data_IF_377019005280
#
_entry.id   IF_377019005280
#
_cell.length_a   1.000
_cell.length_b   1.000
_cell.length_c   1.000
_cell.angle_alpha   90.00
_cell.angle_beta   90.00
_cell.angle_gamma   90.00
#
_symmetry.space_group_name_H-M   'P 1'
#
loop_
_entity.id
_entity.type
_entity.pdbx_description
1 polymer ?
#
# COMPACT_ATOMS: atom_id res chain seq x y z
N UNK A 1 37.96 -24.81 -13.11
CA UNK A 1 38.41 -23.58 -12.96
C UNK A 1 38.26 -22.10 -13.21
N UNK A 2 38.36 -21.61 -14.57
CA UNK A 2 38.30 -20.63 -14.54
C UNK A 2 36.36 -20.55 -14.73
N UNK A 3 35.32 -21.01 -15.01
CA UNK A 3 33.88 -20.97 -14.88
C UNK A 3 33.41 -20.55 -13.13
N UNK A 4 34.31 -21.14 -12.54
CA UNK A 4 34.09 -21.19 -10.83
C UNK A 4 34.47 -19.63 -11.06
N UNK A 5 35.41 -18.70 -11.17
CA UNK A 5 35.71 -17.46 -10.88
C UNK A 5 34.58 -16.45 -11.49
N UNK A 6 33.74 -16.88 -12.35
CA UNK A 6 32.85 -16.19 -13.28
C UNK A 6 31.86 -16.30 -12.04
N UNK A 7 31.31 -17.31 -11.83
CA UNK A 7 30.17 -17.73 -11.26
C UNK A 7 30.26 -16.69 -9.79
N UNK A 8 31.25 -16.58 -9.02
CA UNK A 8 31.42 -16.03 -8.40
C UNK A 8 31.43 -14.38 -8.16
N UNK A 9 32.12 -14.20 -9.23
CA UNK A 9 31.49 -12.59 -9.93
C UNK A 9 29.95 -12.74 -9.67
N UNK A 10 29.68 -13.03 -10.81
CA UNK A 10 28.53 -12.66 -10.89
C UNK A 10 27.07 -12.27 -9.18
N UNK A 11 27.93 -14.01 -8.90
CA UNK A 11 26.80 -14.52 -7.14
C UNK A 11 26.91 -12.74 -6.40
N UNK A 12 27.92 -12.32 -6.62
CA UNK A 12 28.57 -11.42 -6.01
C UNK A 12 27.88 -9.48 -6.23
N UNK A 13 27.57 -9.40 -7.90
CA UNK A 13 26.89 -8.32 -8.35
C UNK A 13 25.60 -8.54 -8.12
N UNK A 14 24.49 -9.97 -8.27
CA UNK A 14 23.38 -9.93 -7.97
C UNK A 14 23.28 -9.46 -6.12
N UNK A 15 24.42 -10.30 -5.76
CA UNK A 15 24.05 -9.80 -3.87
C UNK A 15 23.76 -8.21 -3.96
N UNK A 16 24.60 -7.51 -4.35
CA UNK A 16 24.47 -5.95 -4.21
C UNK A 16 23.23 -5.31 -4.98
N UNK A 17 22.97 -6.35 -5.81
CA UNK A 17 21.72 -5.59 -6.55
C UNK A 17 20.99 -5.71 -5.91
N UNK A 18 20.57 -7.17 -4.74
CA UNK A 18 19.51 -7.72 -4.32
C UNK A 18 19.58 -6.84 -2.80
N UNK A 19 20.60 -5.90 -2.38
CA UNK A 19 20.48 -5.37 -0.91
C UNK A 19 20.17 -4.15 -1.44
N UNK A 20 20.25 -3.57 -2.35
CA UNK A 20 19.91 -2.29 -2.78
C UNK A 20 18.65 -2.04 -3.27
N UNK A 21 17.85 -3.14 -3.95
CA UNK A 21 16.03 -3.20 -4.22
C UNK A 21 15.49 -4.31 -3.50
N UNK A 22 16.05 -4.43 -1.67
CA UNK A 22 15.13 -5.19 -1.31
C UNK A 22 13.81 -4.50 -0.71
N UNK A 23 12.83 -4.90 -0.98
CA UNK A 23 11.55 -4.44 -0.59
C UNK A 23 11.68 -4.85 0.98
N UNK A 24 10.77 -3.35 1.35
CA UNK A 24 10.36 -2.84 3.24
C UNK A 24 9.15 -3.46 3.21
N UNK A 25 8.56 -4.48 3.84
CA UNK A 25 7.19 -4.84 4.58
C UNK A 25 6.72 -4.39 6.04
N UNK A 26 6.11 -3.54 6.18
CA UNK A 26 5.72 -3.10 7.54
C UNK A 26 4.01 -4.08 7.90
N UNK A 27 4.30 -5.00 8.53
CA UNK A 27 2.88 -5.51 9.17
C UNK A 27 2.45 -4.64 10.30
N UNK A 28 1.19 -4.28 10.12
CA UNK A 28 0.62 -3.29 11.41
C UNK A 28 1.09 -2.41 11.63
N UNK A 29 1.14 -1.46 10.82
CA UNK A 29 1.94 0.36 10.72
C UNK A 29 1.18 0.40 12.23
N UNK A 30 2.03 1.56 12.54
CA UNK A 30 1.52 2.27 13.57
C UNK A 30 0.35 3.85 13.17
N UNK A 31 -0.48 3.71 13.62
CA UNK A 31 -1.67 4.68 13.53
C UNK A 31 -1.21 5.66 13.89
N UNK A 32 -0.75 6.99 13.44
CA UNK A 32 -0.90 8.50 14.43
C UNK A 32 -2.03 9.01 14.56
N UNK A 33 -3.01 8.93 13.47
CA UNK A 33 -4.47 9.65 13.31
C UNK A 33 -5.15 9.17 12.41
N UNK A 34 -6.57 8.92 12.30
CA UNK A 34 -7.42 8.41 11.73
C UNK A 34 -8.94 8.97 12.45
N UNK A 35 -9.41 9.24 10.83
CA UNK A 35 -10.97 9.97 11.26
C UNK A 35 -11.98 8.81 10.83
N UNK A 36 -11.50 7.61 10.75
CA UNK A 36 -12.37 6.28 10.30
C UNK A 36 -11.89 5.23 10.90
N UNK A 37 -12.50 4.55 11.68
CA UNK A 37 -12.50 2.97 12.29
C UNK A 37 -13.11 1.87 10.79
N UNK A 38 -13.93 2.39 9.61
CA UNK A 38 -13.99 1.82 8.57
C UNK A 38 -13.17 1.00 7.34
N UNK A 39 -11.85 1.71 7.79
CA UNK A 39 -10.47 1.12 6.82
C UNK A 39 -9.51 0.83 8.17
N UNK A 40 -8.92 -0.50 8.29
CA UNK A 40 -7.65 -0.79 8.67
C UNK A 40 -6.52 -0.95 7.79
N UNK A 41 -5.15 -0.55 8.48
CA UNK A 41 -3.84 -0.72 7.00
C UNK A 41 -3.24 -1.67 7.86
N UNK A 42 -3.50 -3.32 7.21
CA UNK A 42 -2.96 -4.33 7.75
C UNK A 42 -1.72 -4.27 7.38
N UNK A 43 -0.94 -3.77 6.33
CA UNK A 43 0.22 -4.14 5.89
C UNK A 43 0.88 -3.03 4.51
N UNK A 44 2.02 -2.75 4.83
CA UNK A 44 2.63 -1.35 3.74
C UNK A 44 3.99 -2.55 3.12
N UNK A 45 4.10 -2.33 1.98
CA UNK A 45 5.05 -3.08 1.00
C UNK A 45 5.58 -1.56 0.21
N UNK A 46 6.74 -1.41 0.46
CA UNK A 46 7.16 -0.77 -0.47
C UNK A 46 8.23 -1.13 -1.00
N UNK A 47 7.83 -1.03 -2.49
CA UNK A 47 8.47 -1.79 -3.66
C UNK A 47 9.25 -0.95 -4.52
N UNK A 48 10.17 -1.36 -5.53
CA UNK A 48 10.69 -0.15 -6.53
C UNK A 48 9.54 0.18 -7.89
N UNK A 49 8.18 -0.34 -7.51
CA UNK A 49 7.22 -0.16 -8.85
C UNK A 49 6.10 0.26 -7.79
N UNK A 50 5.60 -0.15 -6.61
CA UNK A 50 4.90 0.87 -5.95
C UNK A 50 4.79 0.46 -4.55
N UNK A 51 4.19 1.20 -3.89
CA UNK A 51 3.81 0.86 -2.58
C UNK A 51 2.16 0.27 -2.82
N UNK A 52 2.54 -1.17 -1.79
CA UNK A 52 0.96 -1.70 -1.72
C UNK A 52 0.76 -1.64 -0.32
N UNK A 53 -0.63 -1.60 -0.28
CA UNK A 53 -1.03 -1.36 0.86
C UNK A 53 -2.41 -2.81 1.17
N UNK A 54 -2.33 -3.41 2.21
CA UNK A 54 -3.15 -4.55 2.32
C UNK A 54 -4.34 -3.55 3.37
N UNK A 55 -5.21 -3.80 2.87
CA UNK A 55 -6.26 -2.81 3.84
C UNK A 55 -7.98 -3.97 3.98
N UNK A 56 -8.06 -3.31 5.33
CA UNK A 56 -9.46 -4.97 5.89
C UNK A 56 -10.29 -3.36 6.25
N UNK A 57 -11.22 -3.66 4.97
CA UNK A 57 -12.96 -2.48 5.22
C UNK A 57 -13.77 -3.54 5.65
N UNK A 58 -14.74 -2.59 6.94
CA UNK A 58 -15.63 -2.60 7.82
C UNK A 58 -16.81 -1.90 7.63
N UNK A 59 -17.93 -2.36 7.62
CA UNK A 59 -19.02 -2.18 7.67
C UNK A 59 -20.09 -2.98 7.68
N UNK A 60 -21.14 -2.56 7.42
CA UNK A 60 -22.39 -2.74 8.17
C UNK A 60 -22.78 -4.12 7.15
N UNK A 61 -22.90 -5.34 7.37
CA UNK A 61 -23.81 -5.98 5.98
C UNK A 61 -24.86 -5.46 5.24
N UNK A 62 -24.51 -5.53 4.05
CA UNK A 62 -25.49 -5.07 2.77
C UNK A 62 -25.21 -3.17 2.68
N UNK A 63 -24.55 -3.14 3.59
CA UNK A 63 -23.89 -1.37 3.30
C UNK A 63 -22.44 -1.94 2.28
N UNK A 64 -21.96 -0.52 2.00
CA UNK A 64 -20.72 -0.34 1.21
C UNK A 64 -19.70 0.20 0.99
N UNK A 65 -18.49 -0.19 0.32
CA UNK A 65 -17.22 1.19 1.05
C UNK A 65 -16.82 1.24 -0.46
N UNK A 66 -16.09 1.85 -1.02
CA UNK A 66 -15.92 2.85 -2.23
C UNK A 66 -14.28 3.40 -1.75
N UNK A 67 -13.14 3.09 -2.62
CA UNK A 67 -12.38 3.85 -2.88
C UNK A 67 -11.92 4.72 -4.29
N UNK A 68 -12.19 5.87 -4.35
CA UNK A 68 -12.57 7.07 -5.37
C UNK A 68 -10.93 6.88 -5.88
N UNK A 69 -11.13 7.08 -7.18
CA UNK A 69 -9.60 6.78 -7.71
C UNK A 69 -8.67 8.25 -7.56
N UNK A 70 -9.24 9.34 -6.93
CA UNK A 70 -8.45 10.24 -6.58
C UNK A 70 -8.10 10.32 -5.08
N UNK A 71 -7.82 9.01 -4.68
CA UNK A 71 -7.30 8.67 -3.32
C UNK A 71 -5.13 8.53 -3.49
N UNK A 72 -5.36 9.01 -2.27
CA UNK A 72 -3.58 9.16 -2.90
C UNK A 72 -2.72 9.52 -1.21
N UNK A 73 -1.24 9.09 -1.84
CA UNK A 73 -0.86 8.99 -0.59
C UNK A 73 0.05 10.23 -0.36
N UNK A 74 0.63 10.99 0.74
CA UNK A 74 0.87 12.24 0.60
C UNK A 74 2.21 11.69 2.16
N UNK A 75 3.39 12.04 1.48
CA UNK A 75 4.54 11.86 1.90
C UNK A 75 5.83 13.03 1.99
N UNK A 76 6.37 13.75 3.03
CA UNK A 76 6.49 14.89 2.98
C UNK A 76 6.72 15.87 2.06
N UNK A 77 5.53 15.77 2.00
CA UNK A 77 4.95 16.83 1.01
C UNK A 77 4.86 16.56 -0.37
N UNK A 78 4.89 15.19 -1.10
CA UNK A 78 4.52 15.07 -1.97
C UNK A 78 3.57 14.05 -2.67
N UNK A 79 2.76 14.34 -3.14
CA UNK A 79 1.81 12.87 -3.63
C UNK A 79 2.22 11.97 -4.75
N UNK A 80 1.33 10.81 -4.50
CA UNK A 80 1.96 9.53 -4.42
C UNK A 80 0.46 9.14 -5.24
N UNK A 81 -0.34 8.85 -6.38
CA UNK A 81 -1.24 8.28 -6.90
C UNK A 81 -1.32 7.02 -6.47
N UNK A 82 -2.87 6.67 -6.67
CA UNK A 82 -3.37 5.24 -6.94
C UNK A 82 -3.54 5.06 -8.25
N UNK A 83 -2.80 3.76 -8.39
CA UNK A 83 -2.24 3.33 -9.29
C UNK A 83 -3.61 2.34 -10.01
N UNK A 84 -3.74 1.25 -8.95
CA UNK A 84 -4.81 0.31 -9.64
C UNK A 84 -5.28 -0.64 -8.09
N UNK A 85 -5.80 -1.56 -7.59
CA UNK A 85 -6.50 -2.16 -6.69
C UNK A 85 -6.82 -3.84 -7.02
N UNK A 86 -6.62 -4.32 -6.33
CA UNK A 86 -7.47 -5.83 -6.50
C UNK A 86 -7.71 -6.12 -5.19
N UNK A 87 -9.40 -6.69 -5.22
CA UNK A 87 -9.82 -7.57 -4.57
C UNK A 87 -11.05 -6.01 -4.02
N UNK A 88 -11.42 -5.24 -5.16
CA UNK A 88 -11.79 -4.33 -5.18
C UNK A 88 -12.26 -3.59 -6.34
N UNK A 89 -13.12 -2.63 -6.56
CA UNK A 89 -12.67 -2.30 -8.14
C UNK A 89 -12.75 -0.67 -7.79
N UNK A 90 -11.53 0.12 -8.46
CA UNK A 90 -11.71 1.79 -8.00
C UNK A 90 -13.17 2.51 -8.40
N UNK A 91 -13.70 3.15 -7.74
CA UNK A 91 -14.82 4.11 -8.05
C UNK A 91 -15.82 3.84 -7.85
N UNK A 92 -16.03 2.00 -7.40
CA UNK A 92 -17.23 1.21 -7.22
C UNK A 92 -17.45 0.92 -6.08
N UNK A 93 -18.77 0.38 -5.22
CA UNK A 93 -19.36 -0.14 -3.99
C UNK A 93 -18.72 -1.08 -4.06
N UNK A 94 -18.22 -1.92 -3.07
CA UNK A 94 -17.64 -2.79 -2.68
C UNK A 94 -19.04 -3.20 -1.70
N UNK A 95 -20.07 -3.58 -1.82
CA UNK A 95 -21.14 -4.38 -0.73
C UNK A 95 -20.35 -5.65 0.06
N UNK A 96 -20.24 -5.45 1.28
CA UNK A 96 -19.99 -5.82 2.86
C UNK A 96 -20.83 -7.44 2.81
N UNK A 97 -19.67 -8.17 3.12
CA UNK A 97 -20.67 -9.60 2.92
C UNK A 97 -21.23 -10.16 4.79
N UNK A 98 -21.82 -10.79 4.79
CA UNK A 98 -22.95 -11.28 5.96
C UNK A 98 -21.80 -10.96 7.06
N UNK A 99 -20.74 -10.95 7.35
CA UNK A 99 -19.64 -10.69 8.30
C UNK A 99 -19.11 -9.35 8.39
N UNK A 100 -19.64 -8.31 7.52
CA UNK A 100 -19.22 -6.57 7.56
C UNK A 100 -17.79 -7.28 7.10
N UNK A 101 -16.99 -7.57 6.71
CA UNK A 101 -15.45 -7.80 6.37
C UNK A 101 -15.01 -7.94 5.47
N UNK A 102 -14.16 -6.98 4.88
CA UNK A 102 -13.70 -7.17 3.38
C UNK A 102 -11.92 -6.57 3.40
N UNK A 103 -11.16 -7.56 2.92
CA UNK A 103 -9.76 -7.56 3.04
C UNK A 103 -9.78 -7.12 0.92
N UNK A 104 -8.45 -6.31 0.69
CA UNK A 104 -8.40 -6.04 -0.43
C UNK A 104 -6.95 -4.89 -0.32
N UNK A 105 -6.80 -5.01 -1.59
CA UNK A 105 -5.02 -4.55 -1.89
C UNK A 105 -4.94 -3.00 -2.85
N UNK A 106 -4.54 -2.21 -2.69
CA UNK A 106 -4.56 -0.78 -3.39
C UNK A 106 -3.24 -0.55 -3.55
N UNK A 107 -2.75 -0.28 -4.50
CA UNK A 107 -1.14 0.11 -5.03
C UNK A 107 -1.24 1.29 -5.81
N UNK A 108 -0.17 2.05 -4.97
CA UNK A 108 0.13 3.46 -5.11
C UNK A 108 1.73 3.83 -5.73
N UNK A 109 2.01 4.57 -6.13
CA UNK A 109 3.15 5.06 -7.19
C UNK A 109 4.37 4.86 -5.78
N UNK A 110 5.24 4.52 -5.94
CA UNK A 110 6.35 4.32 -4.80
C UNK A 110 6.55 5.42 -4.05
N UNK A 111 6.90 5.18 -3.05
CA UNK A 111 7.12 6.03 -2.06
C UNK A 111 8.72 5.74 -1.31
N UNK A 112 9.77 6.58 -1.88
CA UNK A 112 11.09 6.07 -1.28
C UNK A 112 11.15 5.64 -0.24
N UNK A 113 12.16 4.17 -0.48
CA UNK A 113 12.17 2.90 0.66
C UNK A 113 12.74 3.31 2.12
N UNK A 114 13.37 4.69 2.10
CA UNK A 114 13.46 5.30 3.42
C UNK A 114 12.39 6.36 3.91
N UNK A 115 11.47 5.85 3.44
CA UNK A 115 10.39 6.79 3.80
C UNK A 115 9.65 6.02 5.34
N UNK A 116 9.25 7.50 6.56
CA UNK A 116 9.21 7.14 7.50
C UNK A 116 8.00 6.92 7.56
N UNK A 117 6.92 8.06 7.17
CA UNK A 117 5.44 8.13 7.59
C UNK A 117 5.09 8.43 5.99
N UNK A 118 3.95 8.18 5.85
CA UNK A 118 3.18 8.74 4.84
C UNK A 118 1.21 8.95 5.24
N UNK A 119 0.51 9.59 4.75
CA UNK A 119 -0.83 9.90 5.34
C UNK A 119 -1.62 9.29 4.03
N UNK A 120 -2.93 8.76 4.23
CA UNK A 120 -3.60 8.12 3.39
C UNK A 120 -5.17 9.19 3.22
N UNK A 121 -4.98 9.80 1.92
CA UNK A 121 -6.09 10.78 1.81
C UNK A 121 -6.88 10.49 0.34
N UNK A 122 -8.20 9.87 0.82
CA UNK A 122 -9.05 10.42 -0.50
C UNK A 122 -9.32 11.75 -0.81
N UNK A 123 -9.55 12.70 -0.28
CA UNK A 123 -9.67 13.89 -0.54
C UNK A 123 -9.54 15.38 0.94
N UNK A 124 -9.87 16.38 0.47
CA UNK A 124 -9.64 17.49 1.34
C UNK A 124 -11.03 17.73 2.07
N UNK A 125 -12.20 16.80 0.97
CA UNK A 125 -13.16 16.96 1.53
C UNK A 125 -13.39 16.31 2.99
N UNK A 126 -14.40 17.12 3.98
CA UNK A 126 -14.45 16.75 5.34
C UNK A 126 -14.88 15.54 5.75
N UNK A 127 -15.48 14.72 5.01
CA UNK A 127 -16.24 13.67 5.13
C UNK A 127 -15.57 12.61 4.41
N UNK A 128 -14.24 13.04 3.76
CA UNK A 128 -13.90 11.77 3.20
C UNK A 128 -12.25 11.28 4.15
N UNK A 129 -12.20 10.08 3.92
CA UNK A 129 -11.18 9.23 4.83
C UNK A 129 -9.88 9.46 4.71
N UNK A 130 -9.24 9.76 6.07
CA UNK A 130 -8.06 10.31 6.34
C UNK A 130 -7.47 9.43 7.37
N UNK A 131 -5.96 8.62 7.09
CA UNK A 131 -5.67 7.96 7.76
C UNK A 131 -3.66 8.34 7.60
#
# INVERSE_FOLDING_TARGET
MKPTKLFLALAVAVLLGACTRENKVIEFPLIGASNTMDLVLEKVELTDSATVLTVRGFQQPNYWIKIPSYTHLVSQGVQYKLLESKGLEIDKELYMPEDGDSCFTLLFEPLPKNATSFDYIESDAENDWKI
#
